data_IF_324860143140
#
_entry.id   IF_324860143140
#
_cell.length_a   1.000
_cell.length_b   1.000
_cell.length_c   1.000
_cell.angle_alpha   90.00
_cell.angle_beta   90.00
_cell.angle_gamma   90.00
#
_symmetry.space_group_name_H-M   'P 1'
#
loop_
_entity.id
_entity.type
_entity.pdbx_description
1 polymer ?
#
# COMPACT_ATOMS: atom_id res chain seq x y z
N UNK A 1 9.91 -16.10 11.70
CA UNK A 1 10.49 -14.80 10.90
C UNK A 1 10.16 -14.91 9.94
N UNK A 2 9.37 -13.93 9.62
CA UNK A 2 9.02 -13.33 8.82
C UNK A 2 9.42 -13.89 7.09
N UNK A 3 9.20 -14.09 6.46
CA UNK A 3 9.78 -14.13 5.35
C UNK A 3 10.40 -12.78 4.55
N UNK A 4 11.61 -12.37 3.47
CA UNK A 4 11.40 -11.20 3.63
C UNK A 4 10.61 -10.56 2.06
N UNK A 5 9.73 -9.39 2.51
CA UNK A 5 8.60 -8.54 1.63
C UNK A 5 9.18 -6.93 1.36
N UNK A 6 8.90 -6.92 0.21
CA UNK A 6 8.72 -5.34 0.07
C UNK A 6 7.71 -4.50 0.07
N UNK A 7 7.96 -3.31 0.16
CA UNK A 7 7.11 -2.26 0.32
C UNK A 7 6.68 -1.52 -0.95
N UNK A 8 5.44 -1.22 -1.63
CA UNK A 8 4.95 -0.69 -2.36
C UNK A 8 3.98 0.96 -2.45
N UNK A 9 4.14 1.76 -2.46
CA UNK A 9 3.28 3.04 -1.96
C UNK A 9 2.80 3.85 -2.99
N UNK A 10 1.75 3.01 -3.91
CA UNK A 10 1.03 3.93 -4.72
C UNK A 10 0.68 4.76 -4.11
N UNK A 11 0.93 6.06 -4.92
CA UNK A 11 0.53 7.27 -4.70
C UNK A 11 0.50 8.07 -6.30
N UNK A 12 -1.14 8.74 -6.44
CA UNK A 12 -1.40 9.51 -7.20
C UNK A 12 -1.75 11.25 -6.80
N UNK A 13 -1.50 12.21 -7.68
CA UNK A 13 -1.97 13.11 -7.58
C UNK A 13 -3.37 13.48 -8.05
N UNK A 14 -3.97 13.01 -9.25
CA UNK A 14 -5.21 12.78 -9.54
C UNK A 14 -6.21 12.24 -8.37
N UNK A 15 -6.86 12.89 -7.65
CA UNK A 15 -7.88 12.30 -7.00
C UNK A 15 -9.23 13.12 -6.86
N UNK A 16 -10.35 12.33 -6.91
CA UNK A 16 -11.69 13.16 -7.14
C UNK A 16 -12.08 13.87 -5.66
N UNK A 17 -12.02 13.72 -5.07
CA UNK A 17 -11.92 14.14 -3.33
C UNK A 17 -11.35 15.45 -3.75
N UNK A 18 -9.77 15.04 -3.34
CA UNK A 18 -8.79 15.99 -3.12
C UNK A 18 -7.50 15.79 -3.96
N UNK A 19 -7.51 16.10 -4.89
CA UNK A 19 -6.08 16.62 -6.07
C UNK A 19 -5.09 16.79 -4.81
N UNK A 20 -3.83 16.14 -4.97
CA UNK A 20 -2.58 15.94 -4.55
C UNK A 20 -2.91 15.74 -3.05
N UNK A 21 -3.25 15.31 -2.48
CA UNK A 21 -3.32 14.86 -1.31
C UNK A 21 -2.14 13.96 -0.53
N UNK A 22 -1.60 12.92 -1.55
CA UNK A 22 0.18 13.21 -1.26
C UNK A 22 0.70 14.13 -0.54
N UNK A 23 0.98 15.17 -1.38
CA UNK A 23 1.47 16.39 -1.17
C UNK A 23 0.99 17.53 -0.21
N UNK A 24 -0.37 17.13 0.71
CA UNK A 24 -0.58 18.00 1.69
C UNK A 24 -0.08 17.92 2.79
N UNK A 25 0.81 19.04 3.75
CA UNK A 25 1.49 19.46 4.60
C UNK A 25 0.45 18.80 6.02
N UNK A 26 1.22 17.76 6.74
CA UNK A 26 0.92 17.53 7.98
C UNK A 26 1.92 17.82 9.13
N UNK A 27 1.97 18.55 9.78
CA UNK A 27 2.98 18.42 11.04
C UNK A 27 4.42 19.15 10.35
N UNK A 28 4.15 19.64 8.69
CA UNK A 28 5.49 20.21 8.72
C UNK A 28 6.12 19.10 7.31
N UNK A 29 5.89 18.23 7.42
CA UNK A 29 5.89 17.36 6.15
C UNK A 29 4.89 16.70 5.44
N UNK A 30 5.32 16.46 3.55
CA UNK A 30 4.12 15.41 3.05
C UNK A 30 3.19 14.65 3.74
N UNK A 31 2.35 14.55 3.36
CA UNK A 31 1.46 13.33 3.66
C UNK A 31 1.95 11.95 3.41
N UNK A 32 2.92 12.04 2.22
CA UNK A 32 3.92 10.73 1.37
C UNK A 32 4.66 10.76 2.24
N UNK A 33 5.39 11.82 2.82
CA UNK A 33 6.53 11.68 3.19
C UNK A 33 6.68 10.80 5.38
N UNK A 34 5.35 11.10 5.89
CA UNK A 34 5.16 9.98 6.82
C UNK A 34 4.79 8.88 6.47
N UNK A 35 3.99 8.24 5.70
CA UNK A 35 3.50 7.14 4.96
C UNK A 35 5.11 6.33 5.12
N UNK A 36 6.01 7.09 3.70
CA UNK A 36 7.13 5.84 3.90
C UNK A 36 8.24 5.78 4.63
N UNK A 37 8.23 7.41 5.73
CA UNK A 37 8.99 6.87 7.06
C UNK A 37 8.52 5.74 8.07
N UNK A 38 6.76 5.77 7.81
CA UNK A 38 6.45 4.70 8.63
C UNK A 38 6.69 3.29 7.70
N UNK A 39 6.62 3.09 6.92
CA UNK A 39 7.39 2.12 5.93
C UNK A 39 8.19 1.12 5.76
N UNK A 40 9.55 2.32 5.99
CA UNK A 40 11.02 2.22 6.14
C UNK A 40 11.14 1.35 7.83
N UNK A 41 10.12 1.87 8.41
CA UNK A 41 10.41 1.20 9.87
C UNK A 41 9.45 -0.40 10.00
N UNK A 42 8.85 -0.78 9.40
CA UNK A 42 8.11 -2.38 9.09
C UNK A 42 9.20 -3.11 8.81
N UNK A 43 10.31 -2.78 8.47
CA UNK A 43 11.40 -4.06 8.38
C UNK A 43 11.31 -4.54 7.04
N UNK A 44 10.86 -4.05 5.63
CA UNK A 44 11.07 -4.24 4.60
C UNK A 44 12.31 -4.45 3.40
N UNK A 45 12.68 -5.02 2.94
CA UNK A 45 13.75 -5.15 1.92
C UNK A 45 13.59 -3.73 1.46
N UNK A 46 12.83 -3.28 0.55
CA UNK A 46 12.61 -2.29 -0.34
C UNK A 46 11.51 -1.35 0.27
N UNK A 47 11.60 -0.25 0.31
CA UNK A 47 10.41 0.75 0.10
C UNK A 47 9.93 1.68 -1.11
N UNK A 48 9.47 1.32 -1.86
CA UNK A 48 9.39 2.20 -3.07
C UNK A 48 7.91 2.91 -2.98
N UNK A 49 8.55 4.46 -3.55
CA UNK A 49 6.96 4.95 -3.98
C UNK A 49 6.53 5.09 -5.70
N UNK A 50 5.42 4.71 -5.59
CA UNK A 50 4.75 4.06 -7.13
C UNK A 50 4.05 5.66 -7.47
N UNK A 51 4.43 6.24 -8.58
CA UNK A 51 3.84 7.78 -9.12
C UNK A 51 3.68 7.42 -10.62
N UNK A 52 2.90 8.14 -10.91
CA UNK A 52 2.32 9.09 -12.69
C UNK A 52 2.84 10.25 -12.47
N UNK A 53 3.05 10.72 -11.52
CA UNK A 53 3.13 12.44 -10.89
C UNK A 53 4.16 12.72 -10.90
N UNK A 54 5.01 13.80 -11.87
CA UNK A 54 6.16 14.07 -10.90
C UNK A 54 6.43 14.85 -10.09
N UNK A 55 5.88 15.59 -9.89
CA UNK A 55 5.89 16.53 -8.47
C UNK A 55 5.83 16.03 -6.96
N UNK A 56 5.09 14.21 -7.16
CA UNK A 56 4.97 13.73 -6.03
C UNK A 56 6.54 12.91 -6.35
N UNK A 57 7.15 12.41 -7.52
CA UNK A 57 8.07 12.05 -7.56
C UNK A 57 9.18 12.94 -7.03
N UNK A 58 9.25 14.13 -7.16
CA UNK A 58 9.63 15.20 -7.04
C UNK A 58 9.79 15.04 -5.29
N UNK A 59 9.07 15.55 -5.04
CA UNK A 59 9.15 15.39 -3.17
C UNK A 59 9.75 14.94 -2.54
N UNK A 60 9.54 13.22 -3.23
CA UNK A 60 10.07 12.16 -2.40
C UNK A 60 11.50 11.70 -2.39
N UNK A 61 11.68 12.05 -3.87
CA UNK A 61 13.35 11.91 -3.94
C UNK A 61 13.67 12.95 -3.26
N UNK A 62 13.08 14.22 -2.71
CA UNK A 62 13.88 15.56 -1.91
C UNK A 62 14.03 14.77 -0.24
N UNK A 63 13.34 14.00 -0.18
CA UNK A 63 13.13 13.25 0.81
C UNK A 63 13.84 11.64 1.30
N UNK A 64 14.50 11.29 0.35
CA UNK A 64 15.48 10.57 0.14
C UNK A 64 14.72 9.15 -0.01
N UNK A 65 13.47 8.92 -0.44
CA UNK A 65 12.71 8.06 -0.93
C UNK A 65 13.19 7.38 -2.26
N UNK A 66 13.05 5.89 -2.64
CA UNK A 66 13.29 5.38 -3.86
C UNK A 66 11.62 5.46 -4.52
N UNK A 67 11.79 6.21 -5.90
CA UNK A 67 10.94 6.10 -6.39
C UNK A 67 10.49 5.53 -8.01
N UNK A 68 9.66 5.17 -8.11
CA UNK A 68 9.35 4.19 -9.39
C UNK A 68 8.20 4.81 -10.24
N UNK A 69 8.93 6.02 -11.36
CA UNK A 69 7.71 6.15 -12.47
C UNK A 69 6.66 5.15 -13.37
N UNK A 70 5.41 5.14 -13.26
CA UNK A 70 4.50 4.18 -13.59
C UNK A 70 4.12 4.81 -14.59
N UNK A 71 3.03 4.42 -15.56
CA UNK A 71 2.44 4.97 -15.87
C UNK A 71 0.58 5.49 -15.58
N UNK A 72 0.37 6.46 -16.46
CA UNK A 72 -0.51 7.37 -15.62
C UNK A 72 -2.75 6.26 -15.69
N UNK A 73 -1.70 5.76 -16.45
CA UNK A 73 -3.37 4.54 -17.06
C UNK A 73 -4.24 3.71 -16.56
N UNK A 74 -3.32 3.14 -15.10
CA UNK A 74 -3.42 2.17 -13.71
C UNK A 74 -5.01 2.43 -13.23
N UNK A 75 -6.03 1.39 -13.33
CA UNK A 75 -7.07 1.42 -13.04
C UNK A 75 -7.47 1.48 -11.36
N UNK A 76 -6.44 0.73 -10.85
CA UNK A 76 -5.76 0.36 -9.45
C UNK A 76 -4.62 0.45 -9.17
N UNK A 77 -4.20 0.78 -8.00
CA UNK A 77 -3.32 0.68 -6.73
C UNK A 77 -2.41 -0.94 -7.49
N UNK A 78 -3.29 -1.66 -7.34
CA UNK A 78 -2.64 -3.33 -7.39
C UNK A 78 -1.89 -3.32 -9.08
N UNK A 79 -2.43 -2.84 -9.80
CA UNK A 79 -1.89 -2.86 -11.41
C UNK A 79 -0.79 -1.97 -11.40
N UNK A 80 -0.64 -0.88 -10.62
CA UNK A 80 0.45 -0.34 -10.68
C UNK A 80 1.55 -0.15 -9.61
N UNK A 81 1.09 -1.09 -8.85
CA UNK A 81 2.36 -2.53 -8.10
C UNK A 81 2.92 -3.88 -9.03
N UNK A 82 2.38 -4.41 -9.55
CA UNK A 82 2.42 -5.35 -10.74
C UNK A 82 3.74 -4.24 -11.96
N UNK A 83 3.31 -3.00 -12.01
CA UNK A 83 4.03 -2.97 -12.80
C UNK A 83 5.61 -2.27 -12.32
N UNK A 84 5.60 -1.65 -11.04
CA UNK A 84 6.69 -1.49 -10.24
C UNK A 84 7.80 -2.84 -10.39
N UNK A 85 6.85 -4.05 -9.50
CA UNK A 85 7.28 -5.45 -9.66
C UNK A 85 8.12 -5.89 -10.32
N UNK A 86 7.51 -5.95 -12.26
CA UNK A 86 7.97 -5.55 -13.22
C UNK A 86 9.24 -4.90 -13.88
N UNK A 87 9.38 -3.73 -13.45
CA UNK A 87 10.55 -2.53 -13.57
C UNK A 87 11.54 -3.11 -12.64
N UNK A 88 11.45 -3.30 -11.77
CA UNK A 88 12.09 -3.53 -10.41
C UNK A 88 13.15 -5.12 -10.87
N UNK A 89 12.47 -5.53 -11.63
CA UNK A 89 12.36 -7.12 -12.17
C UNK A 89 12.53 -7.83 -10.85
N UNK A 90 11.92 -7.54 -9.72
CA UNK A 90 11.45 -8.69 -8.60
C UNK A 90 10.53 -10.22 -8.96
N UNK A 91 11.15 -11.16 -8.33
CA UNK A 91 11.19 -12.37 -8.90
C UNK A 91 9.38 -12.65 -8.52
N UNK A 92 8.80 -13.57 -9.48
CA UNK A 92 7.18 -14.36 -9.24
C UNK A 92 7.14 -14.38 -7.38
N UNK A 93 7.89 -14.88 -6.95
CA UNK A 93 8.01 -15.37 -5.55
C UNK A 93 8.15 -14.07 -4.68
N UNK A 94 8.34 -12.95 -4.95
CA UNK A 94 8.77 -11.56 -4.27
C UNK A 94 6.99 -11.29 -3.58
N UNK A 95 7.35 -10.78 -2.16
CA UNK A 95 5.76 -10.91 -1.52
C UNK A 95 5.78 -9.23 -1.55
N UNK A 96 5.09 -8.79 -1.63
CA UNK A 96 4.68 -7.14 -1.76
C UNK A 96 3.49 -7.05 -1.37
N UNK A 97 3.77 -5.90 -0.25
CA UNK A 97 3.13 -4.85 0.79
C UNK A 97 2.64 -3.88 0.13
N UNK A 98 1.66 -3.76 -0.17
CA UNK A 98 0.66 -2.12 -0.40
C UNK A 98 -0.02 -1.68 0.55
N UNK A 99 1.12 -0.65 0.71
CA UNK A 99 0.59 0.68 1.86
C UNK A 99 -0.04 1.82 0.94
N UNK A 100 -0.86 1.87 1.35
CA UNK A 100 -1.52 3.27 0.62
C UNK A 100 -0.79 4.51 0.70
N UNK A 101 -0.71 5.00 -0.27
CA UNK A 101 -0.19 6.86 -0.05
C UNK A 101 -0.55 7.96 0.98
N UNK A 102 -2.01 7.50 1.55
CA UNK A 102 -2.62 8.32 2.39
C UNK A 102 -2.98 7.58 4.07
N UNK A 103 -2.70 6.59 4.24
CA UNK A 103 -2.58 5.96 5.19
C UNK A 103 -1.38 6.24 6.32
N UNK A 104 -0.92 7.22 6.80
CA UNK A 104 -0.02 8.25 7.50
C UNK A 104 0.21 7.43 9.05
N UNK A 105 -0.99 6.83 9.23
CA UNK A 105 -0.82 6.19 11.13
C UNK A 105 -0.81 4.73 10.66
N UNK A 106 -0.88 4.05 9.46
CA UNK A 106 -0.67 2.68 9.66
C UNK A 106 0.40 2.01 10.52
N UNK A 107 -0.42 1.14 11.49
CA UNK A 107 0.76 0.54 12.25
C UNK A 107 1.63 -0.56 11.66
N UNK A 108 2.99 -0.56 12.51
CA UNK A 108 3.84 -1.27 11.94
C UNK A 108 3.46 -2.69 11.79
N UNK A 109 3.00 -2.75 12.94
CA UNK A 109 2.80 -4.67 13.50
C UNK A 109 1.35 -5.11 12.63
N UNK A 110 0.85 -4.55 11.88
CA UNK A 110 -0.13 -4.97 10.86
C UNK A 110 0.31 -5.06 9.65
N UNK A 111 1.55 -3.90 9.03
CA UNK A 111 2.16 -4.82 7.85
C UNK A 111 2.64 -5.89 8.26
N UNK A 112 3.62 -5.97 9.20
CA UNK A 112 4.22 -7.12 9.28
C UNK A 112 3.16 -8.56 9.65
N UNK A 113 2.16 -8.48 10.06
CA UNK A 113 0.99 -9.47 10.24
C UNK A 113 0.69 -9.76 9.21
N UNK A 114 0.23 -8.99 8.18
CA UNK A 114 -0.10 -9.58 6.63
C UNK A 114 0.60 -10.04 5.95
N UNK A 115 1.93 -9.36 6.25
CA UNK A 115 2.85 -10.25 5.40
C UNK A 115 3.12 -11.55 5.96
N UNK A 116 3.07 -11.43 7.66
CA UNK A 116 3.19 -13.17 7.89
C UNK A 116 2.40 -13.99 7.98
N UNK A 117 1.00 -13.64 7.37
CA UNK A 117 0.11 -14.44 7.41
C UNK A 117 0.19 -15.09 5.76
N UNK A 118 0.71 -15.08 4.76
CA UNK A 118 1.04 -15.72 3.61
C UNK A 118 2.25 -16.55 3.38
N UNK A 119 3.44 -16.36 4.69
CA UNK A 119 3.65 -17.39 5.18
C UNK A 119 2.67 -18.33 5.83
N UNK A 120 1.93 -18.27 6.48
CA UNK A 120 1.64 -19.27 7.74
C UNK A 120 0.70 -20.00 6.38
N UNK A 121 0.24 -19.54 5.20
CA UNK A 121 -0.93 -20.06 4.41
C UNK A 121 0.18 -19.81 3.05
N UNK A 122 1.22 -20.62 2.70
CA UNK A 122 1.47 -20.86 1.39
C UNK A 122 1.20 -21.12 0.33
N UNK A 123 -0.21 -21.75 0.10
CA UNK A 123 -1.58 -21.79 -1.02
C UNK A 123 -2.44 -20.32 -0.89
N UNK A 124 -2.25 -19.34 -0.26
CA UNK A 124 -2.82 -17.82 -0.05
C UNK A 124 -1.92 -16.95 -1.17
N UNK A 125 -2.77 -16.47 -2.49
CA UNK A 125 -2.59 -15.59 -3.13
C UNK A 125 -2.49 -14.42 -2.56
N UNK A 126 -3.39 -14.40 -1.62
CA UNK A 126 -3.03 -12.80 -1.20
C UNK A 126 -3.31 -12.86 0.40
N UNK A 127 -2.88 -11.62 0.96
CA UNK A 127 -3.70 -11.37 2.35
C UNK A 127 -4.17 -10.27 2.69
N UNK A 128 -5.35 -9.53 3.50
CA UNK A 128 -5.79 -8.66 3.63
C UNK A 128 -5.89 -8.32 5.32
N UNK A 129 -6.29 -7.32 6.21
CA UNK A 129 -7.09 -6.91 6.63
C UNK A 129 -8.77 -6.34 6.39
N UNK A 130 -9.22 -6.71 7.48
CA UNK A 130 -10.91 -6.44 7.21
C UNK A 130 -11.21 -6.50 8.61
N UNK A 131 -12.11 -5.54 8.79
CA UNK A 131 -13.08 -5.29 10.34
C UNK A 131 -14.51 -5.62 9.96
N UNK A 132 -14.73 -6.53 11.24
CA UNK A 132 -16.38 -6.17 11.11
C UNK A 132 -17.38 -5.39 11.25
N UNK A 133 -17.70 -5.34 9.95
CA UNK A 133 -19.29 -4.13 10.29
C UNK A 133 -19.85 -4.24 11.46
N UNK A 134 -20.29 -3.07 11.62
CA UNK A 134 -21.34 -2.65 12.98
C UNK A 134 -22.34 -2.00 12.78
N UNK A 135 -22.65 -1.36 11.29
CA UNK A 135 -24.16 -1.30 11.00
C UNK A 135 -24.20 -1.76 9.61
N UNK A 136 -25.69 -2.10 9.77
CA UNK A 136 -25.97 -2.70 8.04
C UNK A 136 -26.20 -1.55 7.14
N UNK A 137 -26.19 -0.72 7.78
CA UNK A 137 -26.27 0.69 6.64
C UNK A 137 -24.66 0.60 5.69
N UNK A 138 -24.06 0.50 6.60
CA UNK A 138 -22.19 0.18 5.94
C UNK A 138 -22.25 -0.94 4.94
N UNK A 139 -23.29 -2.17 4.67
CA UNK A 139 -23.32 -3.17 3.83
C UNK A 139 -23.89 -2.41 2.15
N UNK A 140 -24.59 -1.27 2.78
CA UNK A 140 -24.97 -1.13 1.08
C UNK A 140 -24.49 0.19 0.99
N UNK A 141 -23.46 0.65 1.82
CA UNK A 141 -22.94 1.99 1.15
C UNK A 141 -21.46 1.51 0.32
N UNK A 142 -21.56 2.17 -0.98
CA UNK A 142 -20.65 2.46 -2.07
C UNK A 142 -19.66 2.50 -1.77
N UNK A 143 -19.31 3.37 -0.72
CA UNK A 143 -17.80 3.89 -0.46
C UNK A 143 -17.17 2.84 0.59
N UNK A 144 -18.04 1.74 1.50
CA UNK A 144 -17.23 0.85 2.50
C UNK A 144 -16.92 -0.37 1.33
N UNK A 145 -15.86 -0.69 1.14
CA UNK A 145 -14.97 -1.73 0.70
C UNK A 145 -15.81 -3.30 1.71
N UNK A 146 -16.52 -4.22 0.77
CA UNK A 146 -16.89 -5.41 1.64
C UNK A 146 -15.59 -6.38 1.13
N UNK A 147 -15.56 -7.47 2.51
CA UNK A 147 -14.50 -8.71 2.14
C UNK A 147 -15.86 -10.00 2.19
N UNK A 148 -16.16 -10.21 1.30
CA UNK A 148 -16.70 -11.16 1.60
C UNK A 148 -15.93 -12.22 1.45
N UNK A 149 -16.20 -13.75 2.27
CA UNK A 149 -15.08 -14.44 3.25
C UNK A 149 -16.11 -15.88 2.84
N UNK A 150 -15.51 -17.00 2.04
CA UNK A 150 -16.51 -18.43 2.49
C UNK A 150 -15.86 -18.84 3.69
N UNK A 151 -16.57 -20.14 4.20
CA UNK A 151 -16.17 -20.81 5.03
C UNK A 151 -14.94 -21.70 4.88
N UNK A 152 -14.03 -21.17 6.14
CA UNK A 152 -12.77 -22.16 5.61
C UNK A 152 -11.51 -21.16 5.54
N UNK A 153 -11.96 -19.71 5.56
CA UNK A 153 -11.07 -18.49 5.79
C UNK A 153 -10.06 -18.09 7.15
N UNK A 154 -9.20 -18.12 7.84
CA UNK A 154 -8.71 -17.63 9.15
C UNK A 154 -8.58 -16.39 9.04
N UNK A 155 -9.62 -16.51 10.31
CA UNK A 155 -9.69 -14.65 10.60
C UNK A 155 -8.60 -14.76 11.93
N UNK A 156 -8.15 -13.47 10.84
CA UNK A 156 -7.09 -12.69 12.35
C UNK A 156 -7.89 -12.03 13.12
#
# INVERSE_FOLDING_TARGET
MTSPFNIVIPARYQSTRLPGKPLIALLGKPMIQHVYEHACDCGANEVVVATDDERIADVAKAFGAEVCMTRGDHPSGTERIAEVANLKQWSDETMIVNVQGDEPLLPERLVQQVAGQLNDFPDAGMATVATPLNDVAEVFDPDVVKVNHQIGIAHV
#
